data_IF_677370738605
#
_entry.id   IF_677370738605
#
_cell.length_a   1.000
_cell.length_b   1.000
_cell.length_c   1.000
_cell.angle_alpha   90.00
_cell.angle_beta   90.00
_cell.angle_gamma   90.00
#
_symmetry.space_group_name_H-M   'P 1'
#
loop_
_entity.id
_entity.type
_entity.pdbx_description
1 polymer ?
#
# COMPACT_ATOMS: atom_id res chain seq x y z
N UNK A 1 19.50 -17.91 26.17
CA UNK A 1 19.45 -18.99 25.38
C UNK A 1 18.16 -17.64 24.23
N UNK A 2 18.87 -18.01 22.72
CA UNK A 2 18.09 -17.44 21.59
C UNK A 2 17.14 -18.13 21.16
N UNK A 3 16.05 -17.31 21.51
CA UNK A 3 14.55 -18.28 20.75
C UNK A 3 13.39 -17.62 19.75
N UNK A 4 12.37 -17.89 18.38
CA UNK A 4 11.87 -17.26 17.56
C UNK A 4 11.52 -16.24 18.31
N UNK A 5 11.25 -15.90 19.03
CA UNK A 5 10.31 -14.69 19.95
C UNK A 5 11.54 -13.79 19.96
N UNK A 6 12.54 -13.86 20.20
CA UNK A 6 13.73 -13.13 19.99
C UNK A 6 14.02 -12.10 18.47
N UNK A 7 13.58 -13.45 17.71
CA UNK A 7 13.92 -13.13 16.08
C UNK A 7 12.64 -12.41 15.59
N UNK A 8 11.60 -12.68 16.23
CA UNK A 8 10.36 -12.21 15.51
C UNK A 8 10.09 -10.44 16.74
N UNK A 9 11.16 -10.50 17.44
CA UNK A 9 11.45 -9.10 18.07
C UNK A 9 11.95 -8.06 17.21
N UNK A 10 13.23 -8.54 17.16
CA UNK A 10 14.34 -7.85 16.16
C UNK A 10 14.07 -7.36 14.98
N UNK A 11 12.83 -8.44 14.31
CA UNK A 11 12.85 -8.13 12.87
C UNK A 11 11.68 -7.10 13.02
N UNK A 12 10.56 -7.26 13.82
CA UNK A 12 10.45 -6.19 14.30
C UNK A 12 10.08 -4.94 14.47
N UNK A 13 11.34 -4.64 15.22
CA UNK A 13 12.51 -3.38 16.21
C UNK A 13 12.74 -2.90 14.16
N UNK A 14 13.56 -3.75 13.59
CA UNK A 14 14.30 -3.14 12.37
C UNK A 14 13.22 -2.36 10.70
N UNK A 15 12.08 -3.19 10.97
CA UNK A 15 10.86 -2.45 10.01
C UNK A 15 10.09 -1.03 10.36
N UNK A 16 10.03 -0.60 11.93
CA UNK A 16 9.41 -0.02 12.28
C UNK A 16 10.44 1.24 13.09
N UNK A 17 9.50 2.58 13.01
CA UNK A 17 10.24 3.57 13.69
C UNK A 17 10.51 4.14 14.72
N UNK A 18 9.36 3.78 15.51
CA UNK A 18 9.49 4.03 17.09
C UNK A 18 9.65 2.31 17.71
N UNK A 19 9.65 2.44 18.48
CA UNK A 19 9.72 0.72 19.66
C UNK A 19 8.63 0.15 19.78
N UNK A 20 7.42 1.20 19.97
CA UNK A 20 6.22 1.13 20.48
C UNK A 20 5.74 0.64 19.00
N UNK A 21 5.54 0.86 17.77
CA UNK A 21 5.05 0.23 16.92
C UNK A 21 5.28 -1.00 16.49
N UNK A 22 7.06 -0.99 16.73
CA UNK A 22 7.36 -2.39 16.74
C UNK A 22 6.81 -3.61 17.95
N UNK A 23 6.70 -3.11 19.07
CA UNK A 23 5.65 -3.44 20.09
C UNK A 23 4.46 -4.84 19.57
N UNK A 24 3.84 -3.23 18.87
CA UNK A 24 2.25 -3.63 18.48
C UNK A 24 2.36 -4.94 17.32
N UNK A 25 3.70 -4.69 16.29
CA UNK A 25 3.60 -5.64 15.53
C UNK A 25 4.09 -7.50 15.85
N UNK A 26 4.30 -7.39 17.36
CA UNK A 26 4.90 -8.52 18.20
C UNK A 26 3.76 -9.08 18.91
N UNK A 27 2.59 -7.80 19.10
CA UNK A 27 1.75 -7.74 20.09
C UNK A 27 2.10 -7.53 21.39
N UNK A 28 3.05 -7.39 21.68
CA UNK A 28 3.78 -6.82 22.84
C UNK A 28 3.72 -5.69 23.84
N UNK A 29 3.91 -5.28 25.03
CA UNK A 29 4.14 -3.88 25.24
C UNK A 29 5.65 -3.20 24.84
N UNK A 30 5.46 -2.24 24.53
CA UNK A 30 6.65 -1.55 24.70
C UNK A 30 8.34 -2.03 25.70
N UNK A 31 7.58 -1.88 27.01
CA UNK A 31 8.69 -2.21 28.41
C UNK A 31 8.59 -3.72 27.89
N UNK A 32 7.90 -4.80 27.60
CA UNK A 32 8.09 -6.15 27.42
C UNK A 32 9.07 -6.20 26.37
N UNK A 33 9.15 -5.38 25.16
CA UNK A 33 9.98 -5.80 23.90
C UNK A 33 11.15 -5.08 24.29
N UNK A 34 11.44 -3.92 24.94
CA UNK A 34 12.53 -3.69 25.63
C UNK A 34 13.27 -4.60 26.70
N UNK A 35 12.32 -5.39 27.42
CA UNK A 35 13.20 -6.01 28.84
C UNK A 35 13.79 -7.22 27.42
N UNK A 36 13.00 -8.08 26.49
CA UNK A 36 13.17 -9.35 25.77
C UNK A 36 14.43 -8.68 25.07
N UNK A 37 15.22 -7.39 24.62
CA UNK A 37 16.54 -7.36 24.11
C UNK A 37 17.09 -6.79 25.49
N UNK A 38 16.91 -6.23 26.67
CA UNK A 38 17.84 -6.11 27.30
C UNK A 38 18.27 -7.60 28.16
N UNK A 39 17.63 -9.00 28.15
CA UNK A 39 18.14 -10.62 28.21
C UNK A 39 18.43 -10.82 27.26
N UNK A 40 18.42 -10.48 26.00
CA UNK A 40 19.50 -10.83 24.74
C UNK A 40 20.50 -10.03 24.89
N UNK A 41 20.67 -8.87 25.36
CA UNK A 41 22.28 -8.16 25.73
C UNK A 41 22.84 -9.04 26.50
N UNK A 42 22.20 -9.01 27.84
CA UNK A 42 22.81 -9.30 29.10
C UNK A 42 23.31 -10.70 28.76
N UNK A 43 22.57 -11.66 28.24
CA UNK A 43 23.16 -13.06 27.87
C UNK A 43 24.37 -13.23 27.13
N UNK A 44 24.24 -12.30 26.35
CA UNK A 44 25.16 -12.66 25.39
C UNK A 44 26.46 -11.68 25.56
N UNK A 45 26.49 -10.69 26.42
CA UNK A 45 27.37 -9.26 27.28
C UNK A 45 27.81 -8.53 25.97
N UNK A 46 26.95 -8.22 25.15
CA UNK A 46 27.03 -7.37 24.40
C UNK A 46 25.87 -6.87 23.49
N UNK A 47 25.81 -5.13 23.71
CA UNK A 47 24.74 -4.39 23.23
C UNK A 47 24.08 -4.83 21.25
N UNK A 48 23.31 -4.80 21.43
CA UNK A 48 22.36 -4.56 20.00
C UNK A 48 22.13 -3.52 19.37
N UNK A 49 21.46 -2.82 19.83
CA UNK A 49 21.27 -1.47 19.79
C UNK A 49 22.15 -0.12 20.45
N UNK A 50 21.98 1.15 19.56
CA UNK A 50 22.92 2.39 19.87
C UNK A 50 21.46 3.05 19.96
N UNK A 51 21.60 4.03 21.04
CA UNK A 51 20.57 5.53 20.73
C UNK A 51 21.26 5.97 20.01
N UNK A 52 20.56 6.82 18.98
CA UNK A 52 21.06 8.36 18.20
C UNK A 52 20.34 9.23 17.97
N UNK A 53 20.52 10.45 17.92
CA UNK A 53 19.69 11.45 17.61
C UNK A 53 18.41 11.18 16.33
N UNK A 54 18.54 10.31 15.86
CA UNK A 54 17.68 9.88 14.71
C UNK A 54 17.02 8.67 15.17
N UNK A 55 17.42 7.93 16.41
CA UNK A 55 16.20 6.63 17.24
C UNK A 55 17.18 5.76 17.46
N UNK A 56 16.77 4.45 17.54
CA UNK A 56 17.00 3.18 18.02
C UNK A 56 18.09 2.80 16.11
N UNK A 57 19.20 1.95 16.62
CA UNK A 57 20.33 2.06 15.32
C UNK A 57 20.96 0.49 15.75
N UNK A 58 20.70 -0.44 15.04
CA UNK A 58 21.59 -2.03 15.24
C UNK A 58 23.31 -1.36 15.12
N UNK A 59 23.89 -2.41 16.34
CA UNK A 59 24.81 -2.34 16.59
C UNK A 59 25.62 -3.51 15.26
N UNK A 60 26.78 -3.53 15.01
CA UNK A 60 27.11 -4.68 14.60
C UNK A 60 26.58 -6.35 14.69
N UNK A 61 26.83 -6.43 15.59
CA UNK A 61 26.22 -7.67 16.76
C UNK A 61 24.72 -7.73 16.55
N UNK A 62 23.81 -6.56 16.22
CA UNK A 62 22.56 -6.86 16.77
C UNK A 62 22.16 -6.83 14.66
N UNK A 63 22.88 -6.43 13.63
CA UNK A 63 22.63 -6.54 12.79
C UNK A 63 22.63 -8.30 12.00
N UNK A 64 24.14 -8.91 12.89
CA UNK A 64 24.26 -10.00 12.81
C UNK A 64 23.12 -11.46 12.98
N UNK A 65 22.46 -10.62 14.21
CA UNK A 65 21.15 -11.22 14.67
C UNK A 65 19.97 -11.01 13.92
N UNK A 66 20.26 -9.99 13.36
CA UNK A 66 19.09 -9.46 12.76
C UNK A 66 19.08 -10.16 11.18
N UNK A 67 20.01 -10.13 10.30
CA UNK A 67 20.48 -11.15 9.63
C UNK A 67 20.01 -12.83 9.63
N UNK A 68 20.23 -13.18 11.03
CA UNK A 68 19.83 -14.77 11.43
C UNK A 68 17.97 -14.70 11.51
N UNK A 69 17.75 -13.59 12.44
CA UNK A 69 16.36 -13.46 12.68
C UNK A 69 15.57 -13.81 11.32
N UNK A 70 15.81 -12.72 9.99
CA UNK A 70 15.47 -12.81 8.43
C UNK A 70 15.27 -14.28 7.87
N UNK A 71 16.44 -15.05 7.98
CA UNK A 71 16.74 -16.30 7.80
C UNK A 71 15.85 -17.06 7.93
N UNK A 72 16.13 -17.29 9.49
CA UNK A 72 15.37 -18.23 10.23
C UNK A 72 13.82 -17.99 10.29
N UNK A 73 13.56 -16.84 10.44
CA UNK A 73 11.79 -17.01 10.10
C UNK A 73 11.59 -17.11 8.70
N UNK A 74 12.34 -16.70 7.54
CA UNK A 74 12.01 -17.39 6.50
C UNK A 74 11.60 -18.44 6.16
N UNK A 75 12.61 -19.43 6.75
CA UNK A 75 12.46 -21.03 6.85
C UNK A 75 11.68 -21.26 7.41
N UNK A 76 11.17 -20.64 8.61
CA UNK A 76 9.52 -21.07 9.56
C UNK A 76 8.71 -21.08 8.64
N UNK A 77 8.21 -20.05 8.41
CA UNK A 77 7.29 -19.70 6.93
C UNK A 77 7.56 -20.62 5.88
N UNK A 78 8.23 -21.00 5.07
CA UNK A 78 8.60 -21.93 4.59
C UNK A 78 7.98 -23.27 4.87
N UNK A 79 8.26 -23.77 5.76
CA UNK A 79 8.34 -25.01 6.75
C UNK A 79 6.70 -24.92 6.79
N UNK A 80 5.76 -23.98 6.99
CA UNK A 80 4.79 -23.96 7.61
C UNK A 80 3.96 -24.07 6.22
N UNK A 81 4.03 -23.59 5.56
CA UNK A 81 3.60 -23.30 4.26
C UNK A 81 4.04 -24.71 3.43
N UNK A 82 4.95 -25.34 3.48
CA UNK A 82 4.84 -26.88 3.04
C UNK A 82 3.80 -27.93 3.70
N UNK A 83 4.14 -27.99 5.05
CA UNK A 83 3.09 -28.10 6.01
C UNK A 83 1.47 -28.39 5.43
N UNK A 84 0.95 -26.94 4.85
CA UNK A 84 -0.19 -26.54 4.67
C UNK A 84 -0.65 -27.38 3.14
N UNK A 85 0.74 -27.27 2.81
CA UNK A 85 0.96 -28.16 1.24
C UNK A 85 0.52 -29.79 1.26
N UNK A 86 0.94 -30.00 2.17
CA UNK A 86 0.97 -31.67 2.83
C UNK A 86 -0.33 -32.29 2.96
N UNK A 87 -0.91 -30.86 3.65
CA UNK A 87 -2.95 -31.16 4.12
C UNK A 87 -3.61 -30.87 2.79
N UNK A 88 -3.24 -30.43 1.54
CA UNK A 88 -4.04 -30.14 0.72
C UNK A 88 -4.72 -28.48 0.36
N UNK A 89 -4.45 -27.50 1.33
CA UNK A 89 -5.03 -26.63 1.90
C UNK A 89 -4.80 -25.02 0.97
N UNK A 90 -3.07 -25.52 0.45
CA UNK A 90 -2.14 -24.45 -0.08
C UNK A 90 -2.70 -24.06 -1.05
N UNK A 91 -3.87 -24.84 -2.35
CA UNK A 91 -4.07 -24.45 -3.32
C UNK A 91 -5.32 -23.69 -3.75
N UNK A 92 -5.15 -23.05 -4.85
CA UNK A 92 -6.42 -21.99 -5.41
C UNK A 92 -6.12 -21.16 -6.11
N UNK A 93 -7.64 -20.40 -6.77
CA UNK A 93 -7.54 -19.44 -7.79
C UNK A 93 -7.54 -18.11 -7.43
N UNK A 94 -7.01 -17.16 -7.69
CA UNK A 94 -6.65 -15.75 -7.16
C UNK A 94 -7.24 -14.96 -7.99
N UNK A 95 -8.06 -14.47 -8.74
CA UNK A 95 -8.52 -13.39 -9.82
C UNK A 95 -8.39 -12.03 -9.15
N UNK A 96 -7.47 -11.16 -9.43
CA UNK A 96 -7.44 -9.58 -8.49
C UNK A 96 -8.22 -8.68 -9.17
N UNK A 97 -9.18 -8.40 -8.83
CA UNK A 97 -9.48 -6.99 -9.50
C UNK A 97 -9.09 -5.50 -8.97
N UNK A 98 -8.69 -5.08 -9.95
CA UNK A 98 -8.44 -3.48 -9.38
C UNK A 98 -9.34 -2.01 -9.79
N UNK A 99 -9.43 -1.39 -8.83
CA UNK A 99 -9.98 0.06 -8.70
C UNK A 99 -9.74 0.94 -9.87
N UNK A 100 -7.94 1.31 -10.11
CA UNK A 100 -7.40 1.70 -10.73
C UNK A 100 -6.17 1.20 -11.05
N UNK A 101 -5.51 1.56 -12.27
CA UNK A 101 -4.58 1.11 -13.31
C UNK A 101 -3.19 1.68 -12.49
N UNK A 102 -2.94 2.40 -11.89
CA UNK A 102 -1.66 2.74 -11.23
C UNK A 102 -1.31 1.61 -10.67
N UNK A 103 -1.85 0.90 -9.83
CA UNK A 103 -1.53 -0.42 -8.57
C UNK A 103 -1.18 -1.37 -9.76
N UNK A 104 -0.94 -1.20 -11.35
CA UNK A 104 -0.27 -2.37 -12.15
C UNK A 104 1.26 -1.97 -11.11
N UNK A 105 1.89 -0.85 -11.55
CA UNK A 105 3.46 -0.55 -11.02
C UNK A 105 4.22 -1.14 -9.94
N UNK A 106 3.16 -1.63 -8.98
CA UNK A 106 3.51 -2.28 -7.61
C UNK A 106 2.83 -3.40 -7.70
N UNK A 107 2.17 -4.09 -8.31
CA UNK A 107 1.32 -4.89 -7.70
C UNK A 107 2.08 -6.04 -8.75
N UNK A 108 2.75 -5.70 -9.85
CA UNK A 108 3.81 -7.07 -10.99
C UNK A 108 4.58 -7.51 -9.67
N UNK A 109 5.43 -6.79 -9.18
CA UNK A 109 6.76 -7.18 -8.32
C UNK A 109 5.74 -8.40 -7.27
N UNK A 110 4.73 -7.66 -6.56
CA UNK A 110 4.03 -8.34 -5.64
C UNK A 110 3.68 -9.86 -5.98
N UNK A 111 2.92 -9.73 -7.26
CA UNK A 111 2.62 -11.20 -7.75
C UNK A 111 3.70 -11.91 -8.06
N UNK A 112 4.82 -11.37 -8.41
CA UNK A 112 5.82 -12.30 -8.81
C UNK A 112 6.60 -12.89 -7.66
N UNK A 113 6.91 -12.14 -6.63
CA UNK A 113 7.15 -12.27 -5.30
C UNK A 113 5.89 -13.62 -4.33
N UNK A 114 4.73 -13.48 -4.90
CA UNK A 114 3.71 -14.54 -4.14
C UNK A 114 3.74 -15.25 -5.08
N UNK A 115 4.11 -15.56 -6.42
CA UNK A 115 3.65 -16.81 -7.21
C UNK A 115 5.40 -17.79 -6.65
N UNK A 116 6.40 -16.95 -6.49
CA UNK A 116 7.26 -17.65 -5.96
C UNK A 116 7.17 -18.47 -4.15
N UNK A 117 6.55 -18.07 -3.75
CA UNK A 117 5.74 -18.40 -2.43
C UNK A 117 4.84 -19.36 -2.33
N UNK A 118 4.06 -19.31 -3.21
CA UNK A 118 2.82 -20.10 -3.40
C UNK A 118 2.64 -20.25 -4.83
N UNK A 119 3.66 -21.46 -5.49
CA UNK A 119 3.73 -21.59 -6.33
C UNK A 119 2.30 -22.76 -7.35
N UNK A 120 1.45 -23.39 -6.08
CA UNK A 120 0.29 -23.87 -6.26
C UNK A 120 -1.16 -23.09 -6.17
N UNK A 121 -1.15 -21.71 -6.02
CA UNK A 121 -2.24 -20.86 -6.04
C UNK A 121 -1.61 -19.81 -7.68
N UNK A 122 -3.13 -20.28 -8.76
CA UNK A 122 -2.65 -19.58 -9.55
C UNK A 122 -3.53 -18.02 -9.39
N UNK A 123 -2.87 -17.15 -9.92
CA UNK A 123 -3.13 -15.84 -9.43
C UNK A 123 -3.25 -15.16 -11.08
N UNK A 124 -3.99 -14.36 -10.95
CA UNK A 124 -4.30 -13.69 -12.63
C UNK A 124 -4.91 -12.34 -12.04
N UNK A 125 -4.94 -11.25 -13.31
CA UNK A 125 -5.32 -9.91 -13.36
C UNK A 125 -6.46 -10.22 -14.05
N UNK A 126 -8.04 -9.72 -13.09
CA UNK A 126 -8.96 -9.36 -14.10
C UNK A 126 -8.85 -8.20 -15.06
N UNK A 127 -9.24 -8.47 -16.43
CA UNK A 127 -8.83 -8.14 -17.55
C UNK A 127 -9.75 -6.89 -17.22
N UNK A 128 -9.53 -5.64 -18.01
CA UNK A 128 -10.28 -4.24 -18.45
C UNK A 128 -10.43 -3.44 -17.39
N UNK A 129 -11.23 -2.43 -17.71
CA UNK A 129 -11.27 -1.34 -16.72
C UNK A 129 -13.23 -1.57 -15.69
N UNK A 130 -13.28 -1.84 -14.54
CA UNK A 130 -14.17 -2.25 -14.11
C UNK A 130 -14.51 -0.85 -13.07
N UNK A 131 -15.79 -0.25 -13.62
CA UNK A 131 -15.56 1.45 -12.18
C UNK A 131 -16.90 0.63 -11.40
N UNK A 132 -16.75 -0.64 -11.14
CA UNK A 132 -17.39 -0.71 -9.59
C UNK A 132 -16.56 -2.23 -9.48
N UNK A 133 -15.58 -2.73 -9.40
CA UNK A 133 -14.46 -4.01 -9.30
C UNK A 133 -15.28 -5.24 -8.32
N UNK A 134 -16.42 -4.30 -7.24
CA UNK A 134 -16.69 -4.80 -6.00
C UNK A 134 -17.80 -5.81 -6.59
N UNK A 135 -18.71 -5.18 -7.41
CA UNK A 135 -19.37 -6.19 -8.51
C UNK A 135 -18.80 -7.68 -8.91
N UNK A 136 -17.45 -7.44 -9.41
CA UNK A 136 -17.19 -9.21 -9.45
C UNK A 136 -16.56 -9.73 -8.83
N UNK A 137 -16.21 -9.14 -7.31
CA UNK A 137 -16.34 -9.97 -5.95
C UNK A 137 -17.38 -10.44 -6.03
N UNK A 138 -18.94 -10.11 -6.03
CA UNK A 138 -20.35 -10.23 -5.54
C UNK A 138 -20.39 -11.45 -6.69
N UNK A 139 -19.87 -10.95 -7.88
CA UNK A 139 -20.25 -12.11 -8.67
C UNK A 139 -19.71 -13.70 -9.56
N UNK A 140 -18.62 -13.47 -8.12
CA UNK A 140 -17.58 -14.90 -8.47
C UNK A 140 -16.67 -14.70 -9.45
N UNK A 141 -16.63 -13.54 -10.01
CA UNK A 141 -15.60 -13.15 -10.99
C UNK A 141 -14.05 -12.68 -10.75
N UNK A 142 -13.95 -12.58 -9.44
CA UNK A 142 -12.95 -12.42 -8.57
C UNK A 142 -12.85 -12.57 -7.48
N UNK A 143 -11.49 -13.23 -6.88
CA UNK A 143 -11.77 -14.05 -5.30
C UNK A 143 -10.80 -12.65 -5.13
N UNK A 144 -10.31 -11.56 -5.47
CA UNK A 144 -9.75 -10.01 -4.34
C UNK A 144 -10.23 -9.03 -5.20
N UNK A 145 -10.24 -8.20 -4.41
CA UNK A 145 -11.05 -6.59 -4.95
C UNK A 145 -9.30 -5.96 -4.09
N UNK A 146 -8.95 -4.61 -5.28
CA UNK A 146 -8.31 -3.77 -4.31
C UNK A 146 -8.48 -2.73 -4.81
N UNK A 147 -8.87 -2.13 -3.77
CA UNK A 147 -9.88 -0.89 -3.94
C UNK A 147 -9.85 0.22 -2.61
N UNK A 148 -10.19 1.19 -3.08
CA UNK A 148 -10.44 2.40 -1.84
C UNK A 148 -10.78 2.37 -0.78
N UNK A 149 -12.47 1.91 -1.26
CA UNK A 149 -13.50 2.03 -0.41
C UNK A 149 -14.13 0.75 -0.23
N UNK A 150 -13.49 0.16 1.15
CA UNK A 150 -14.21 -1.55 1.80
C UNK A 150 -15.89 -1.20 1.62
N UNK A 151 -16.06 -2.34 1.56
CA UNK A 151 -17.56 -2.75 1.62
C UNK A 151 -17.77 -2.89 2.88
N UNK A 152 -19.43 -2.69 3.59
CA UNK A 152 -20.11 -2.79 4.47
C UNK A 152 -20.55 -4.51 4.49
N UNK A 153 -20.59 -4.96 5.55
CA UNK A 153 -21.30 -6.54 5.75
C UNK A 153 -19.75 -7.48 5.81
N UNK A 154 -20.42 -8.28 6.67
CA UNK A 154 -20.03 -9.52 7.84
C UNK A 154 -19.75 -10.65 6.38
N UNK A 155 -19.66 -10.37 5.68
CA UNK A 155 -19.45 -11.53 4.54
C UNK A 155 -18.47 -11.38 3.86
N UNK A 156 -17.34 -10.20 3.71
CA UNK A 156 -16.40 -9.51 3.33
C UNK A 156 -15.20 -9.59 4.31
N UNK A 157 -13.89 -9.81 4.31
CA UNK A 157 -12.66 -9.78 4.92
C UNK A 157 -12.09 -8.14 4.14
N UNK A 158 -12.10 -7.27 4.96
CA UNK A 158 -11.08 -6.40 4.98
C UNK A 158 -9.80 -6.28 4.94
N UNK A 159 -8.95 -6.29 4.65
CA UNK A 159 -7.40 -6.30 4.83
C UNK A 159 -6.83 -5.01 4.40
N UNK A 160 -6.39 -3.78 5.97
CA UNK A 160 -5.83 -2.05 5.14
C UNK A 160 -4.58 -3.16 4.62
N UNK A 161 -4.19 -1.93 3.80
CA UNK A 161 -3.09 -2.20 3.03
C UNK A 161 -1.76 -0.76 3.79
N UNK A 162 -2.19 0.64 2.82
CA UNK A 162 -1.70 1.70 3.15
C UNK A 162 -2.41 3.04 3.18
N UNK A 163 -2.23 4.25 3.70
CA UNK A 163 -2.76 5.30 3.13
C UNK A 163 -1.65 6.20 2.01
N UNK A 164 -2.23 6.80 1.46
CA UNK A 164 -1.34 7.66 0.19
C UNK A 164 -2.18 9.39 -0.35
N UNK A 165 -1.43 9.51 -0.44
CA UNK A 165 -1.53 11.64 -1.33
C UNK A 165 -2.46 11.05 -2.45
N UNK A 166 -3.51 12.03 -2.26
CA UNK A 166 -3.76 12.26 -3.92
C UNK A 166 -3.36 13.93 -3.82
N UNK A 167 -2.86 14.00 -5.56
CA UNK A 167 -2.27 15.07 -5.59
C UNK A 167 -3.23 15.92 -7.32
N UNK A 168 -3.05 17.28 -7.23
CA UNK A 168 -3.42 17.86 -8.53
C UNK A 168 -2.08 17.70 -9.54
N UNK A 169 -2.73 17.19 -10.85
CA UNK A 169 -1.67 16.76 -12.13
C UNK A 169 -1.74 18.13 -12.99
N UNK A 170 -1.18 18.76 -12.77
CA UNK A 170 -0.98 19.97 -13.67
C UNK A 170 0.33 20.26 -14.98
N UNK A 171 -0.47 20.48 -16.33
CA UNK A 171 1.02 21.29 -17.39
C UNK A 171 1.74 21.96 -16.71
N UNK A 172 3.12 21.55 -17.22
CA UNK A 172 4.43 22.07 -16.74
C UNK A 172 4.22 23.41 -16.81
N UNK A 173 3.59 23.87 -17.80
CA UNK A 173 3.82 25.37 -17.81
C UNK A 173 2.48 26.44 -17.22
N UNK A 174 1.75 25.44 -16.27
CA UNK A 174 0.33 25.79 -15.25
C UNK A 174 0.76 27.01 -14.83
N UNK A 175 -0.43 28.00 -14.74
CA UNK A 175 -0.43 29.81 -14.13
C UNK A 175 -0.18 28.84 -12.70
N UNK A 176 -0.59 27.48 -12.05
CA UNK A 176 -0.21 27.18 -10.71
C UNK A 176 1.25 27.27 -10.10
N UNK A 177 2.17 26.84 -11.37
CA UNK A 177 2.93 25.94 -11.21
C UNK A 177 4.29 26.20 -9.37
N UNK A 178 4.33 27.96 -9.19
CA UNK A 178 4.96 28.39 -8.36
C UNK A 178 4.10 28.31 -6.79
N UNK A 179 3.08 27.58 -6.93
CA UNK A 179 2.18 27.12 -5.43
C UNK A 179 2.63 25.59 -5.01
N UNK A 180 2.25 26.15 -3.64
CA UNK A 180 3.08 24.72 -2.99
C UNK A 180 1.78 23.98 -2.71
N UNK A 181 1.08 24.34 -2.41
CA UNK A 181 -0.53 23.75 -2.25
C UNK A 181 -1.62 23.98 -3.09
N UNK A 182 -2.30 23.77 -3.63
CA UNK A 182 -3.99 24.05 -4.41
C UNK A 182 -4.92 24.01 -3.95
N UNK A 183 -5.39 24.83 -3.45
CA UNK A 183 -6.65 24.93 -3.17
C UNK A 183 -7.61 25.22 -4.43
N UNK A 184 -9.26 24.55 -3.56
CA UNK A 184 -9.94 24.49 -4.57
C UNK A 184 -10.88 25.33 -5.40
N UNK A 185 -10.49 26.59 -5.01
CA UNK A 185 -10.91 28.15 -4.86
C UNK A 185 -9.85 28.03 -6.47
N UNK A 186 -8.26 28.14 -6.70
CA UNK A 186 -7.28 28.20 -7.41
C UNK A 186 -7.80 27.60 -8.95
N UNK A 187 -8.82 26.42 -8.56
CA UNK A 187 -9.25 25.50 -9.79
C UNK A 187 -10.52 25.87 -10.92
N UNK A 188 -10.73 27.24 -10.22
CA UNK A 188 -12.17 27.94 -11.01
C UNK A 188 -11.65 27.67 -12.39
N UNK A 189 -12.85 27.36 -13.34
CA UNK A 189 -12.36 27.53 -14.79
C UNK A 189 -11.39 26.41 -15.75
N UNK A 190 -10.89 25.55 -14.78
CA UNK A 190 -10.22 24.28 -14.83
C UNK A 190 -11.39 22.99 -15.61
N UNK A 191 -10.92 22.41 -16.55
CA UNK A 191 -11.62 21.05 -16.73
C UNK A 191 -10.60 19.63 -15.85
N UNK A 192 -11.50 19.04 -15.48
CA UNK A 192 -11.12 17.90 -14.28
C UNK A 192 -11.04 16.63 -15.46
N UNK A 193 -10.12 16.33 -15.39
CA UNK A 193 -10.06 14.61 -16.68
C UNK A 193 -10.06 13.78 -14.92
N UNK A 194 -10.85 12.52 -15.53
CA UNK A 194 -11.26 11.40 -14.55
C UNK A 194 -11.14 10.50 -15.25
N UNK A 195 -11.35 9.13 -13.95
CA UNK A 195 -11.86 7.68 -14.67
C UNK A 195 -13.04 7.97 -14.75
N UNK A 196 -13.70 6.85 -15.36
CA UNK A 196 -15.36 7.17 -16.06
C UNK A 196 -15.77 6.57 -14.96
N UNK A 197 -16.28 6.94 -13.34
CA UNK A 197 -16.44 6.33 -12.90
C UNK A 197 -17.69 7.67 -12.06
N UNK A 198 -18.75 7.04 -11.19
CA UNK A 198 -19.58 8.38 -10.67
C UNK A 198 -18.87 9.14 -9.52
N UNK A 199 -19.21 10.48 -9.47
CA UNK A 199 -18.08 11.21 -8.93
C UNK A 199 -18.36 11.10 -7.25
N UNK A 200 -19.33 10.68 -6.70
CA UNK A 200 -18.73 10.02 -5.40
C UNK A 200 -17.72 8.92 -4.85
N UNK A 201 -17.41 8.47 -6.17
CA UNK A 201 -16.18 7.48 -6.52
C UNK A 201 -14.45 8.27 -5.70
N UNK A 202 -14.94 9.50 -6.61
CA UNK A 202 -13.77 10.56 -6.64
C UNK A 202 -13.75 11.36 -5.72
N UNK A 203 -12.56 10.63 -4.83
CA UNK A 203 -12.50 11.65 -3.41
C UNK A 203 -12.11 12.67 -3.65
N UNK A 204 -11.39 13.25 -4.67
CA UNK A 204 -11.28 14.86 -4.76
C UNK A 204 -12.60 15.41 -5.17
N UNK A 205 -13.11 14.93 -5.86
CA UNK A 205 -14.91 15.63 -5.96
C UNK A 205 -15.71 15.73 -4.39
N UNK A 206 -15.09 14.73 -3.85
CA UNK A 206 -16.18 14.48 -2.73
C UNK A 206 -15.57 15.46 -1.60
N UNK A 207 -14.35 15.30 -1.07
CA UNK A 207 -14.17 15.89 -0.38
C UNK A 207 -12.94 17.39 -0.08
N UNK A 208 -13.47 17.45 -1.74
CA UNK A 208 -12.60 19.05 -2.12
C UNK A 208 -13.67 20.04 -2.64
N UNK A 209 -13.73 19.64 -3.73
CA UNK A 209 -14.96 20.38 -4.75
C UNK A 209 -16.06 20.48 -4.15
N UNK A 210 -16.76 19.36 -3.75
CA UNK A 210 -18.52 19.55 -2.80
C UNK A 210 -18.48 20.56 -2.14
N UNK A 211 -17.23 20.49 -0.95
CA UNK A 211 -17.13 21.28 -0.17
C UNK A 211 -16.91 22.87 0.05
N UNK A 212 -16.65 22.81 -1.38
CA UNK A 212 -15.96 23.86 -1.68
C UNK A 212 -16.94 24.68 -2.50
N UNK A 213 -18.03 24.29 -2.98
CA UNK A 213 -19.19 24.41 -3.96
C UNK A 213 -18.39 24.65 -5.44
N UNK A 214 -17.38 24.16 -5.17
CA UNK A 214 -17.05 24.64 -6.74
C UNK A 214 -17.16 23.36 -7.68
N UNK A 215 -17.86 23.99 -9.03
CA UNK A 215 -18.16 22.64 -10.02
C UNK A 215 -17.08 23.08 -11.46
N UNK A 216 -16.35 21.86 -11.88
CA UNK A 216 -15.77 21.59 -13.05
C UNK A 216 -16.03 20.83 -14.20
N UNK A 217 -16.09 21.60 -15.18
CA UNK A 217 -16.63 20.33 -16.42
C UNK A 217 -15.33 19.52 -16.30
N UNK A 218 -16.35 18.10 -16.52
CA UNK A 218 -15.34 17.07 -16.29
C UNK A 218 -15.31 15.95 -17.73
N UNK A 219 -14.08 15.70 -18.01
CA UNK A 219 -13.66 14.71 -19.13
C UNK A 219 -13.27 13.48 -18.70
N UNK A 220 -13.48 12.31 -19.18
CA UNK A 220 -12.99 11.04 -18.93
C UNK A 220 -12.22 10.30 -19.93
N UNK A 221 -11.09 9.43 -18.95
CA UNK A 221 -10.35 8.69 -19.97
C UNK A 221 -10.17 7.59 -19.16
N UNK A 222 -9.76 6.02 -19.39
CA UNK A 222 -9.97 4.95 -18.80
C UNK A 222 -8.57 4.64 -18.15
N UNK A 223 -7.58 5.37 -18.76
CA UNK A 223 -6.00 4.93 -18.70
C UNK A 223 -5.62 6.13 -17.75
N UNK A 224 -4.53 5.47 -16.96
CA UNK A 224 -3.79 6.79 -16.42
C UNK A 224 -3.02 7.55 -17.35
N UNK A 225 -2.27 6.63 -18.19
CA UNK A 225 -1.40 7.21 -19.35
C UNK A 225 -2.24 8.39 -20.13
N UNK A 226 -3.13 7.85 -20.02
CA UNK A 226 -4.31 8.88 -21.11
C UNK A 226 -4.43 9.86 -20.13
N UNK A 227 -4.90 10.34 -18.97
CA UNK A 227 -5.26 10.99 -18.62
C UNK A 227 -4.08 12.09 -18.35
N UNK A 228 -2.66 11.55 -18.10
CA UNK A 228 -1.62 12.43 -18.23
C UNK A 228 -1.57 12.92 -19.38
N UNK A 229 -1.81 12.22 -20.31
CA UNK A 229 -1.33 12.90 -21.77
C UNK A 229 -2.13 13.85 -22.18
N UNK A 230 -3.56 13.72 -21.63
CA UNK A 230 -4.26 15.20 -22.08
C UNK A 230 -4.17 16.01 -20.49
N UNK A 231 -4.02 16.09 -19.55
CA UNK A 231 -3.04 16.92 -18.91
C UNK A 231 -1.57 17.37 -19.56
N UNK A 232 -1.14 16.69 -19.57
CA UNK A 232 0.51 17.63 -20.42
C UNK A 232 0.32 18.17 -22.09
N UNK A 233 -1.01 17.92 -22.72
CA UNK A 233 -1.20 18.56 -23.28
C UNK A 233 -2.54 20.04 -23.16
N UNK A 234 -2.37 20.36 -22.10
CA UNK A 234 -3.28 21.11 -21.45
C UNK A 234 -4.72 21.19 -21.81
N UNK A 235 -5.53 20.16 -21.34
CA UNK A 235 -6.33 19.33 -22.14
C UNK A 235 -6.98 19.59 -20.67
N UNK A 236 -7.12 19.75 -19.79
CA UNK A 236 -7.18 20.19 -17.95
C UNK A 236 -6.02 19.36 -16.88
N UNK A 237 -6.91 19.20 -15.77
CA UNK A 237 -6.13 19.06 -14.87
C UNK A 237 -6.84 17.63 -14.07
N UNK A 238 -5.68 16.85 -13.34
CA UNK A 238 -6.25 15.55 -12.99
C UNK A 238 -5.91 15.67 -11.34
N UNK A 239 -6.21 14.94 -10.59
CA UNK A 239 -6.14 14.12 -9.19
C UNK A 239 -6.20 12.80 -9.43
N UNK A 240 -4.96 12.51 -8.95
CA UNK A 240 -4.41 11.05 -9.01
C UNK A 240 -3.16 10.51 -7.62
N UNK A 241 -3.47 9.23 -7.47
CA UNK A 241 -2.29 8.66 -6.47
C UNK A 241 -0.97 9.31 -6.60
N UNK A 242 -0.23 9.58 -5.48
CA UNK A 242 1.25 10.16 -5.74
C UNK A 242 2.04 9.13 -6.24
N UNK A 243 2.06 7.80 -5.85
CA UNK A 243 2.65 6.98 -6.72
C UNK A 243 2.47 6.60 -8.05
N UNK A 244 1.67 6.50 -8.87
CA UNK A 244 1.47 7.01 -9.87
C UNK A 244 1.84 8.00 -10.68
N UNK A 245 2.48 8.93 -10.21
CA UNK A 245 3.25 10.14 -10.90
C UNK A 245 4.80 10.24 -10.90
N UNK A 246 5.23 9.48 -10.07
CA UNK A 246 7.13 9.79 -10.20
C UNK A 246 7.39 9.72 -11.30
N UNK A 247 7.42 9.04 -11.86
CA UNK A 247 7.99 8.62 -13.33
C UNK A 247 7.80 10.03 -14.13
N UNK A 248 6.46 9.90 -14.35
CA UNK A 248 6.51 11.42 -15.02
C UNK A 248 6.61 12.92 -14.17
N UNK A 249 6.72 13.13 -12.98
CA UNK A 249 7.01 14.28 -12.64
C UNK A 249 8.82 14.11 -12.87
N UNK A 250 9.66 12.91 -12.71
CA UNK A 250 10.90 12.87 -12.71
C UNK A 250 10.77 13.34 -14.22
N UNK A 251 10.67 13.41 -15.25
CA UNK A 251 10.68 13.29 -16.32
C UNK A 251 10.40 14.59 -17.06
N UNK A 252 9.77 15.66 -16.33
CA UNK A 252 8.73 16.92 -16.66
C UNK A 252 8.21 16.75 -17.41
N UNK A 253 6.85 15.84 -17.49
CA UNK A 253 6.39 15.78 -18.39
C UNK A 253 4.62 16.07 -17.74
N UNK A 254 4.87 16.34 -16.28
CA UNK A 254 3.75 17.06 -15.35
C UNK A 254 3.91 17.18 -14.10
N UNK A 255 3.89 18.61 -13.37
CA UNK A 255 3.82 18.99 -12.38
C UNK A 255 2.55 18.32 -11.35
N UNK A 256 2.73 17.82 -9.93
CA UNK A 256 2.50 17.52 -8.81
C UNK A 256 2.13 18.18 -8.13
N UNK A 257 1.00 18.30 -7.30
CA UNK A 257 1.22 19.76 -6.48
C UNK A 257 0.02 19.21 -5.35
N UNK A 258 0.44 19.20 -4.14
CA UNK A 258 -0.45 19.22 -2.55
C UNK A 258 -1.55 19.84 -2.81
N UNK A 259 -2.77 19.21 -2.66
CA UNK A 259 -4.16 19.53 -2.27
C UNK A 259 -4.24 20.18 -0.79
N UNK A 260 -4.76 21.68 -0.52
CA UNK A 260 -4.77 22.13 0.29
C UNK A 260 -3.02 22.29 1.38
N UNK A 261 -3.78 22.29 2.65
CA UNK A 261 -2.34 22.13 3.78
C UNK A 261 -2.29 21.03 3.92
N UNK A 262 -3.43 19.98 4.46
CA UNK A 262 -3.35 18.77 5.04
C UNK A 262 -3.08 18.29 4.05
N UNK A 263 -3.08 17.82 2.86
CA UNK A 263 -3.17 16.87 1.70
C UNK A 263 -4.23 16.16 1.62
N UNK A 264 -5.05 15.69 0.96
CA UNK A 264 -6.06 14.94 0.44
C UNK A 264 -4.97 13.46 0.42
N UNK A 265 -5.92 12.68 1.10
CA UNK A 265 -5.35 11.53 2.05
C UNK A 265 -6.46 10.49 1.63
N UNK A 266 -5.89 9.19 0.89
CA UNK A 266 -6.89 8.04 0.91
C UNK A 266 -6.76 6.90 1.28
N UNK A 267 -7.32 5.58 1.30
CA UNK A 267 -6.47 4.50 1.94
C UNK A 267 -6.88 3.21 0.95
N UNK A 268 -5.85 2.51 0.79
CA UNK A 268 -6.11 1.34 -0.03
C UNK A 268 -6.34 0.23 1.04
N UNK A 269 -7.11 -0.91 0.32
CA UNK A 269 -7.60 -2.11 0.58
C UNK A 269 -7.72 -3.38 -0.20
N UNK A 270 -7.24 -4.03 0.52
CA UNK A 270 -7.85 -5.51 -0.09
C UNK A 270 -8.83 -6.20 0.19
N UNK A 271 -9.90 -6.33 0.06
CA UNK A 271 -11.46 -6.96 0.16
C UNK A 271 -11.27 -8.85 -1.18
N UNK A 272 -11.61 -9.37 0.01
CA UNK A 272 -12.13 -10.92 0.04
C UNK A 272 -13.50 -11.29 0.40
N UNK A 273 -14.34 -12.58 0.08
CA UNK A 273 -14.64 -12.94 0.28
C UNK A 273 -14.71 -13.71 2.42
N UNK A 274 -15.62 -14.24 3.08
CA UNK A 274 -14.77 -14.42 4.73
C UNK A 274 -14.42 -15.97 4.28
N UNK A 275 -15.08 -16.48 3.86
CA UNK A 275 -13.97 -17.65 3.31
C UNK A 275 -13.06 -17.86 2.44
N UNK A 276 -12.39 -16.62 2.32
CA UNK A 276 -10.94 -16.91 1.75
C UNK A 276 -9.95 -16.22 2.46
N UNK A 277 -10.78 -15.49 3.66
CA UNK A 277 -10.03 -15.14 4.62
C UNK A 277 -9.18 -16.10 5.57
N UNK A 278 -9.89 -17.82 5.69
CA UNK A 278 -9.01 -18.55 6.17
C UNK A 278 -7.89 -18.92 5.63
N UNK A 279 -7.60 -19.19 4.52
CA UNK A 279 -6.45 -19.38 3.73
C UNK A 279 -5.63 -18.80 3.79
N UNK A 280 -4.27 -19.29 3.82
CA UNK A 280 -3.05 -18.38 4.52
C UNK A 280 -2.31 -17.94 3.69
N UNK A 281 -2.62 -18.24 2.14
CA UNK A 281 -1.93 -17.44 1.33
C UNK A 281 -2.50 -16.09 1.36
N UNK A 282 -3.84 -15.99 1.99
CA UNK A 282 -3.97 -14.37 1.28
C UNK A 282 -3.64 -13.73 2.86
N UNK A 283 -3.67 -13.83 4.07
CA UNK A 283 -2.83 -13.34 4.87
C UNK A 283 -1.32 -12.92 4.52
N UNK A 284 -0.62 -14.03 3.73
CA UNK A 284 0.86 -13.56 3.36
C UNK A 284 0.79 -12.15 2.25
N UNK A 285 -0.39 -12.85 1.06
CA UNK A 285 -0.10 -12.07 -0.27
C UNK A 285 -0.32 -10.10 0.51
N UNK A 286 -1.02 -9.89 1.69
CA UNK A 286 -1.53 -8.44 1.91
C UNK A 286 -0.15 -8.19 2.65
N UNK A 287 0.60 -9.11 3.04
CA UNK A 287 2.13 -8.61 3.92
C UNK A 287 3.13 -8.61 3.29
N UNK A 288 3.19 -9.22 1.78
CA UNK A 288 4.04 -9.04 0.38
C UNK A 288 3.54 -7.57 -0.02
N UNK A 289 2.46 -7.39 -0.13
CA UNK A 289 2.40 -5.79 -0.63
C UNK A 289 2.41 -4.92 0.62
N UNK A 290 2.22 -5.49 1.37
CA UNK A 290 2.55 -3.98 2.59
C UNK A 290 4.21 -3.71 2.67
N UNK A 291 4.88 -4.70 2.67
CA UNK A 291 6.66 -4.76 2.54
C UNK A 291 6.92 -4.29 1.38
N UNK A 292 6.38 -4.62 0.20
CA UNK A 292 6.63 -4.18 -0.80
C UNK A 292 6.76 -2.82 -1.39
N UNK A 293 5.57 -2.41 -0.82
CA UNK A 293 4.98 -1.25 -1.27
C UNK A 293 5.49 -0.21 -0.33
N UNK A 294 6.17 -0.36 1.25
CA UNK A 294 6.02 0.64 2.13
C UNK A 294 8.23 0.64 1.31
N UNK A 295 8.94 -0.30 1.27
CA UNK A 295 9.89 -0.29 -0.05
C UNK A 295 10.37 0.48 -0.88
N UNK A 296 8.99 0.39 -1.68
CA UNK A 296 9.51 0.87 -3.22
C UNK A 296 8.16 2.40 -3.18
N UNK A 297 7.52 2.42 -3.04
CA UNK A 297 6.41 3.72 -3.06
C UNK A 297 6.51 4.93 -2.06
N UNK A 298 6.92 6.18 -2.80
CA UNK A 298 7.64 7.06 -1.94
C UNK A 298 5.42 7.81 -1.23
N UNK A 299 5.70 8.32 0.14
CA UNK A 299 4.92 9.15 0.31
C UNK A 299 3.11 8.25 0.77
N UNK A 300 4.00 6.80 1.28
CA UNK A 300 2.79 6.15 1.40
C UNK A 300 3.13 5.99 3.18
N UNK A 301 1.57 5.61 3.95
CA UNK A 301 1.41 5.52 5.35
C UNK A 301 1.04 3.63 5.77
N UNK A 302 1.73 3.10 5.92
CA UNK A 302 1.14 1.58 6.30
C UNK A 302 -0.48 1.69 7.29
N UNK A 303 -1.18 0.76 7.14
CA UNK A 303 -2.25 1.05 7.61
C UNK A 303 -1.96 -0.61 8.83
#
# INVERSE_FOLDING_TARGET
MLELRHLRSLAAIAGARRLADAAERVHLTQSALSHQVRVLEAHYGITLFQRTSAGLRFTPAGQRLLALARETLASVQNTERDLLRLKGDAGGELRIALECHTCFDWLMPVMDDFRRRWPEVEVDLVAGFHSDPMKLLQAGKAELVIGSRPPRGREWTVLPLFRFEILVVLPVEHRLRGKRSIEAADLAGETLITYPVPEERIDFIREVLKPARIRLPRRTAELTVAILQLVASRRGIAALPNWGLKNYVDLDYVLAKRIGAKGLWSSLYAVAPKALAEKPFLAELATIIRSKCAAELDGIELL
#
